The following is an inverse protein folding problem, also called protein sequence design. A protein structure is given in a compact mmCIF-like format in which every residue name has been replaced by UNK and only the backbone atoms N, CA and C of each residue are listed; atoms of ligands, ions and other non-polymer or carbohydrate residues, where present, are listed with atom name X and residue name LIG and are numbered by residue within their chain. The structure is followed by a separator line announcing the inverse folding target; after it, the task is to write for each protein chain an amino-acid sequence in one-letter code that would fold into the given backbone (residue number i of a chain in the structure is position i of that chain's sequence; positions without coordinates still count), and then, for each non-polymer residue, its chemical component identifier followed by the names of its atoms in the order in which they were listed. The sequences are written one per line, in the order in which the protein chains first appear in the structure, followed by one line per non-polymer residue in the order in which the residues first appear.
data_IF_646206640063
#
_entry.id   IF_646206640063
#
_cell.length_a   1.000
_cell.length_b   1.000
_cell.length_c   1.000
_cell.angle_alpha   90.00
_cell.angle_beta   90.00
_cell.angle_gamma   90.00
#
_symmetry.space_group_name_H-M   'P 1'
#
loop_
_entity.id
_entity.type
_entity.pdbx_description
1 polymer ?
#
# COMPACT_ATOMS: atom_id res chain seq x y z
N UNK A 1 -18.63 -10.21 32.75
CA UNK A 1 -19.93 -10.27 31.53
C UNK A 1 -19.52 -9.04 30.58
N UNK A 2 -19.27 -9.94 29.90
CA UNK A 2 -18.40 -8.60 28.22
C UNK A 2 -19.68 -8.32 27.37
N UNK A 3 -19.59 -7.54 27.33
CA UNK A 3 -20.88 -6.35 26.50
C UNK A 3 -20.36 -6.46 25.43
N UNK A 4 -20.38 -6.93 24.24
CA UNK A 4 -20.67 -6.16 22.72
C UNK A 4 -21.48 -5.56 22.70
N UNK A 5 -21.27 -4.28 22.25
CA UNK A 5 -22.27 -3.42 21.60
C UNK A 5 -21.71 -2.38 20.80
N UNK A 6 -21.79 -2.99 19.30
CA UNK A 6 -22.43 -1.63 17.96
C UNK A 6 -20.95 -1.59 16.95
N UNK A 7 -21.09 -2.38 16.05
CA UNK A 7 -20.16 -2.59 15.27
C UNK A 7 -20.95 -1.20 13.99
N UNK A 8 -21.08 -0.11 14.22
CA UNK A 8 -21.64 0.94 13.04
C UNK A 8 -20.76 1.86 12.91
N UNK A 9 -20.26 2.24 13.09
CA UNK A 9 -18.92 2.71 13.12
C UNK A 9 -17.72 2.75 11.68
N UNK A 10 -18.03 1.80 11.32
CA UNK A 10 -17.07 0.94 10.47
C UNK A 10 -16.72 1.43 9.43
N UNK A 11 -17.60 2.11 8.56
CA UNK A 11 -17.66 2.55 7.02
C UNK A 11 -16.08 3.79 6.57
N UNK A 12 -16.23 4.84 7.51
CA UNK A 12 -15.35 6.03 7.30
C UNK A 12 -14.42 6.40 8.25
N UNK A 13 -14.32 5.76 9.61
CA UNK A 13 -13.11 6.19 10.03
C UNK A 13 -12.31 4.82 9.79
N UNK A 14 -12.72 3.93 9.09
CA UNK A 14 -11.62 3.08 9.02
C UNK A 14 -11.17 3.08 7.64
N UNK A 15 -12.04 3.34 7.01
CA UNK A 15 -11.52 4.15 5.48
C UNK A 15 -10.45 5.28 5.31
N UNK A 16 -10.88 6.17 6.20
CA UNK A 16 -9.55 7.21 6.79
C UNK A 16 -8.19 6.88 7.05
N UNK A 17 -8.55 5.81 8.32
CA UNK A 17 -7.16 4.91 8.62
C UNK A 17 -6.44 4.24 7.98
N UNK A 18 -7.53 3.47 6.83
CA UNK A 18 -6.52 2.70 5.79
C UNK A 18 -5.98 3.88 4.76
N UNK A 19 -6.86 4.86 4.21
CA UNK A 19 -6.22 5.49 3.52
C UNK A 19 -5.32 6.08 3.82
N UNK A 20 -5.29 6.59 4.76
CA UNK A 20 -4.09 7.34 5.79
C UNK A 20 -2.59 6.36 6.15
N UNK A 21 -2.67 5.18 5.86
CA UNK A 21 -1.62 4.24 5.87
C UNK A 21 -1.00 3.87 4.24
N UNK A 22 -2.25 4.03 3.50
CA UNK A 22 -2.18 3.94 1.59
C UNK A 22 -1.27 5.55 1.39
N UNK A 23 -1.05 6.02 1.94
CA UNK A 23 -0.65 7.14 1.99
C UNK A 23 0.35 7.63 1.09
N UNK A 24 1.44 6.70 1.64
CA UNK A 24 2.54 6.57 1.26
C UNK A 24 2.76 6.14 0.09
N UNK A 25 2.25 5.41 -0.32
CA UNK A 25 1.81 4.47 -1.75
C UNK A 25 1.84 5.62 -2.91
N UNK A 26 1.13 6.67 -2.37
CA UNK A 26 0.47 7.42 -3.16
C UNK A 26 1.56 9.41 -3.17
N UNK A 27 2.45 8.83 -2.29
CA UNK A 27 3.72 9.64 -2.09
C UNK A 27 4.37 9.84 -3.70
N UNK A 28 5.51 11.32 -3.47
CA UNK A 28 6.55 11.19 -4.20
C UNK A 28 7.06 10.50 -4.22
N UNK A 29 7.80 10.22 -5.31
CA UNK A 29 8.62 9.02 -5.95
C UNK A 29 10.14 8.60 -4.95
N UNK A 30 10.34 9.54 -4.45
CA UNK A 30 11.83 9.55 -3.28
C UNK A 30 10.93 9.28 -2.03
N UNK A 31 9.85 10.23 -1.53
CA UNK A 31 9.51 9.22 -0.16
C UNK A 31 8.66 7.79 -0.19
N UNK A 32 8.42 7.38 -1.55
CA UNK A 32 7.94 5.59 -1.55
C UNK A 32 9.06 5.07 -1.68
N UNK A 33 10.05 5.20 -2.31
CA UNK A 33 11.79 4.74 -2.62
C UNK A 33 12.10 4.71 -1.27
N UNK A 34 12.25 5.73 -0.16
CA UNK A 34 12.51 5.46 1.24
C UNK A 34 11.94 4.57 1.95
N UNK A 35 10.09 4.67 1.35
CA UNK A 35 9.50 3.69 2.44
C UNK A 35 9.86 2.24 1.77
N UNK A 36 9.93 1.62 0.71
CA UNK A 36 10.55 0.79 0.38
C UNK A 36 11.69 -0.01 1.05
N UNK A 37 12.71 0.91 0.77
CA UNK A 37 13.67 0.53 1.41
C UNK A 37 13.65 0.56 2.97
N UNK A 38 13.39 1.14 3.83
CA UNK A 38 13.18 0.54 5.24
C UNK A 38 12.45 -0.47 5.28
N UNK A 39 11.32 -0.55 4.44
CA UNK A 39 10.70 -2.31 4.61
C UNK A 39 11.59 -3.25 4.42
N UNK A 40 12.12 -2.80 3.28
CA UNK A 40 13.59 -3.84 2.87
C UNK A 40 14.47 -4.34 3.84
N UNK A 41 14.81 -2.93 5.21
CA UNK A 41 15.83 -3.02 6.13
C UNK A 41 14.78 -4.16 6.92
N UNK A 42 13.53 -3.80 7.55
CA UNK A 42 13.04 -5.09 8.27
C UNK A 42 13.01 -5.78 7.88
N UNK A 43 12.94 -6.73 6.78
CA UNK A 43 12.73 -7.84 6.28
C UNK A 43 13.98 -8.47 5.77
N UNK A 44 15.40 -7.35 5.87
CA UNK A 44 16.79 -7.76 5.38
C UNK A 44 16.74 -9.17 5.79
N UNK A 45 16.87 -10.03 6.77
CA UNK A 45 16.33 -11.36 6.86
C UNK A 45 15.66 -12.38 6.03
N UNK A 46 14.94 -11.91 5.26
CA UNK A 46 14.10 -12.78 4.23
C UNK A 46 14.80 -12.55 3.17
N UNK A 47 15.29 -14.05 2.76
CA UNK A 47 16.11 -14.15 1.48
C UNK A 47 15.22 -13.32 -0.20
N UNK A 48 16.47 -12.56 -0.85
CA UNK A 48 15.53 -12.14 -1.78
C UNK A 48 14.94 -12.43 -2.70
N UNK A 49 14.80 -13.66 -3.20
CA UNK A 49 14.46 -14.38 -3.82
C UNK A 49 12.19 -13.85 -3.26
N UNK A 50 12.32 -14.63 -1.99
CA UNK A 50 11.18 -14.56 -1.21
C UNK A 50 10.30 -13.32 -0.65
N UNK A 51 11.10 -12.19 -0.71
CA UNK A 51 11.20 -10.66 -0.49
C UNK A 51 10.19 -10.38 -1.66
N UNK A 52 10.91 -10.67 -2.91
CA UNK A 52 10.06 -10.17 -4.12
C UNK A 52 9.22 -10.62 -4.86
N UNK A 53 9.13 -12.13 -4.57
CA UNK A 53 7.91 -12.82 -4.62
C UNK A 53 6.54 -11.74 -4.40
N UNK A 54 6.82 -12.41 -2.25
CA UNK A 54 5.63 -11.96 -1.88
C UNK A 54 5.57 -10.20 -2.18
N UNK A 55 6.32 -9.43 -2.26
CA UNK A 55 6.40 -7.82 -2.56
C UNK A 55 5.45 -7.98 -3.56
N UNK A 56 5.92 -8.41 -5.24
CA UNK A 56 5.17 -8.29 -6.01
C UNK A 56 3.54 -8.22 -5.85
N UNK A 57 3.26 -10.01 -5.36
CA UNK A 57 2.00 -10.43 -4.54
C UNK A 57 1.17 -9.52 -4.09
N UNK A 58 1.93 -8.65 -3.44
CA UNK A 58 1.41 -7.50 -2.55
C UNK A 58 1.36 -6.11 -3.43
N UNK A 59 2.23 -5.97 -4.52
CA UNK A 59 1.57 -5.00 -5.24
C UNK A 59 0.73 -5.33 -6.73
N UNK A 60 0.58 -5.94 -6.87
CA UNK A 60 -0.31 -7.27 -7.89
C UNK A 60 -1.98 -7.15 -6.88
N UNK A 61 -1.71 -7.29 -5.66
CA UNK A 61 -3.22 -7.31 -4.99
C UNK A 61 -3.53 -6.08 -5.08
N UNK A 62 -3.16 -4.92 -4.59
CA UNK A 62 -3.07 -3.15 -5.06
C UNK A 62 -3.91 -2.81 -6.31
N UNK A 63 -2.72 -3.33 -7.12
CA UNK A 63 -3.26 -3.16 -8.59
C UNK A 63 -4.77 -3.87 -8.80
N UNK A 64 -4.93 -4.71 -8.75
CA UNK A 64 -6.39 -5.80 -9.01
C UNK A 64 -7.41 -4.85 -7.63
N UNK A 65 -6.91 -3.99 -7.24
CA UNK A 65 -8.29 -3.17 -6.89
C UNK A 65 -9.00 -2.11 -7.47
N UNK A 66 -10.36 -1.40 -7.60
CA UNK A 66 -10.66 -0.93 -8.34
C UNK A 66 -10.53 0.70 -7.97
N UNK A 67 -10.37 0.83 -6.87
CA UNK A 67 -9.59 2.21 -6.12
C UNK A 67 -8.89 1.60 -5.05
N UNK A 68 -7.56 2.68 -4.74
CA UNK A 68 -6.56 2.40 -3.86
C UNK A 68 -7.07 3.10 -2.14
N UNK A 69 -7.31 4.20 -3.20
CA UNK A 69 -7.88 5.62 -2.17
C UNK A 69 -9.35 5.05 -2.06
N UNK A 70 -9.90 5.09 -1.34
CA UNK A 70 -11.13 5.37 -0.89
C UNK A 70 -11.88 6.40 -0.90
N UNK A 71 -11.42 7.19 -0.39
CA UNK A 71 -11.86 8.69 -0.35
C UNK A 71 -11.65 9.54 -1.61
N UNK A 72 -12.78 10.09 -1.89
CA UNK A 72 -12.13 10.68 -2.97
C UNK A 72 -11.43 11.86 -3.58
N UNK A 73 -11.18 12.88 -2.10
CA UNK A 73 -9.95 13.69 -2.48
C UNK A 73 -8.26 12.80 -2.50
N UNK A 74 -8.49 12.24 -1.93
CA UNK A 74 -7.50 11.11 -1.77
C UNK A 74 -7.08 10.18 -3.12
N UNK A 75 -8.38 9.63 -3.43
CA UNK A 75 -8.61 9.18 -4.91
C UNK A 75 -7.79 9.89 -6.24
N UNK A 76 -8.22 11.07 -6.37
CA UNK A 76 -8.38 12.51 -7.73
C UNK A 76 -6.28 12.84 -7.40
N UNK A 77 -6.08 13.16 -6.35
CA UNK A 77 -4.94 13.61 -5.96
C UNK A 77 -3.43 12.45 -5.73
N UNK A 78 -4.19 10.86 -5.57
CA UNK A 78 -3.04 10.24 -5.00
C UNK A 78 -3.54 8.77 -6.09
N UNK A 79 -4.02 8.40 -6.27
CA UNK A 79 -4.33 7.15 -6.86
C UNK A 79 -3.19 6.78 -8.62
N UNK A 80 -3.40 7.68 -9.06
CA UNK A 80 -2.68 7.92 -10.63
C UNK A 80 -0.86 7.75 -10.08
N UNK A 81 -0.70 8.35 -8.79
CA UNK A 81 0.79 8.58 -8.30
C UNK A 81 0.63 6.78 -7.78
N UNK A 82 0.25 6.60 -6.66
CA UNK A 82 0.22 4.96 -6.75
C UNK A 82 0.34 3.95 -7.39
N UNK A 83 -0.51 3.55 -8.22
CA UNK A 83 -0.32 2.77 -9.36
C UNK A 83 1.05 3.41 -10.03
N UNK A 84 1.56 4.08 -10.18
CA UNK A 84 2.30 4.44 -10.86
C UNK A 84 3.59 3.77 -10.54
N UNK A 85 3.77 4.18 -8.74
CA UNK A 85 4.66 3.78 -8.10
C UNK A 85 4.86 2.45 -7.65
N UNK A 86 3.72 1.75 -7.65
CA UNK A 86 3.55 0.38 -7.50
C UNK A 86 3.95 -0.23 -8.88
N UNK A 87 3.58 0.18 -9.86
CA UNK A 87 4.22 -0.50 -11.23
C UNK A 87 5.23 -0.48 -11.52
N UNK A 88 6.21 1.03 -10.73
CA UNK A 88 8.06 0.80 -11.23
C UNK A 88 8.37 -0.03 -10.07
N UNK A 89 7.90 -0.54 -9.25
CA UNK A 89 8.25 -1.15 -8.17
C UNK A 89 8.47 -2.46 -8.79
N UNK A 90 7.07 -3.00 -9.23
CA UNK A 90 6.72 -4.40 -9.86
C UNK A 90 7.77 -4.50 -10.44
N UNK A 91 7.68 -3.61 -11.80
CA UNK A 91 9.05 -3.65 -12.50
C UNK A 91 10.44 -3.86 -12.19
N UNK A 92 10.89 -2.91 -11.17
CA UNK A 92 12.13 -3.35 -10.77
C UNK A 92 12.18 -5.22 -10.28
N UNK A 93 11.10 -5.17 -9.52
CA UNK A 93 11.04 -6.87 -8.74
C UNK A 93 11.17 -7.88 -10.06
N UNK A 94 10.35 -7.57 -11.23
CA UNK A 94 10.37 -8.48 -12.09
C UNK A 94 11.68 -8.64 -13.25
N UNK A 95 12.46 -7.37 -13.01
CA UNK A 95 14.14 -7.49 -14.17
C UNK A 95 15.05 -8.04 -13.20
N UNK A 96 15.12 -7.59 -11.72
CA UNK A 96 16.26 -8.11 -11.31
C UNK A 96 16.53 -9.87 -10.95
#
# INVERSE_FOLDING_TARGET
MFATADHSVFDVDSAVLIDADLAVLGGEPGVYAAYVRGVRDEYAHVPNDTWRSGRAAVLEGFLQRDAIFTTPFMHAQREARARANLTAELTTLSRG
#
